data_IF_718961525089
#
_entry.id   IF_718961525089
#
_cell.length_a   1.000
_cell.length_b   1.000
_cell.length_c   1.000
_cell.angle_alpha   90.00
_cell.angle_beta   90.00
_cell.angle_gamma   90.00
#
_symmetry.space_group_name_H-M   'P 1'
#
loop_
_entity.id
_entity.type
_entity.pdbx_description
1 polymer ?
#
# COMPACT_ATOMS: atom_id res chain seq x y z
N UNK A 1 -5.34 -55.91 -19.73
CA UNK A 1 -3.71 -55.89 -19.73
C UNK A 1 -3.77 -54.94 -18.72
N UNK A 2 -3.16 -55.30 -17.58
CA UNK A 2 -2.50 -54.71 -15.88
C UNK A 2 -1.06 -54.45 -16.04
N UNK A 3 -1.11 -53.54 -15.60
CA UNK A 3 0.17 -52.44 -15.50
C UNK A 3 0.63 -52.75 -14.05
N UNK A 4 1.71 -53.18 -13.55
CA UNK A 4 1.78 -53.13 -12.24
C UNK A 4 2.91 -51.89 -12.25
N UNK A 5 3.17 -51.08 -11.19
CA UNK A 5 3.73 -50.19 -11.05
C UNK A 5 4.70 -50.21 -9.92
N UNK A 6 5.78 -50.89 -9.72
CA UNK A 6 6.62 -50.50 -8.27
C UNK A 6 7.26 -49.19 -7.88
N UNK A 7 6.97 -48.71 -6.67
CA UNK A 7 7.42 -48.34 -6.25
C UNK A 7 9.12 -48.56 -5.22
N UNK A 8 9.95 -47.48 -5.73
CA UNK A 8 11.44 -47.84 -4.72
C UNK A 8 11.93 -46.45 -4.12
N UNK A 9 11.30 -46.78 -2.62
CA UNK A 9 12.12 -45.45 -1.65
C UNK A 9 13.67 -45.40 -1.65
N UNK A 10 13.88 -44.31 -2.01
CA UNK A 10 15.43 -44.21 -1.64
C UNK A 10 15.34 -43.41 -0.64
N UNK A 11 16.12 -44.10 0.52
CA UNK A 11 16.26 -43.11 1.71
C UNK A 11 17.66 -42.35 1.79
N UNK A 12 18.22 -41.19 1.77
CA UNK A 12 18.99 -40.04 2.32
C UNK A 12 19.21 -39.93 3.71
N UNK A 13 20.13 -39.93 4.23
CA UNK A 13 20.51 -40.07 5.45
C UNK A 13 21.51 -38.64 5.49
N UNK A 14 21.05 -37.75 6.37
CA UNK A 14 22.21 -36.35 6.23
C UNK A 14 22.75 -36.61 7.62
N UNK A 15 24.13 -36.85 7.74
CA UNK A 15 24.49 -36.56 9.31
C UNK A 15 25.45 -35.03 9.27
N UNK A 16 25.18 -34.64 10.78
CA UNK A 16 25.08 -33.41 11.19
C UNK A 16 26.41 -33.00 12.08
N UNK A 17 27.16 -32.03 11.41
CA UNK A 17 27.92 -31.71 12.37
C UNK A 17 28.24 -30.20 13.40
N UNK A 18 28.65 -30.78 14.55
CA UNK A 18 28.47 -29.45 15.15
C UNK A 18 30.04 -28.85 15.74
N UNK A 19 29.92 -27.74 15.45
CA UNK A 19 31.35 -27.03 15.83
C UNK A 19 30.92 -25.84 16.51
N UNK A 20 31.21 -26.36 17.94
CA UNK A 20 31.82 -25.20 18.92
C UNK A 20 31.61 -23.93 19.34
N UNK A 21 31.60 -23.87 20.27
CA UNK A 21 31.94 -22.54 21.34
C UNK A 21 33.09 -21.97 21.37
N UNK A 22 33.29 -20.75 21.76
CA UNK A 22 34.66 -19.89 22.01
C UNK A 22 33.74 -18.45 22.90
N UNK A 23 34.63 -18.60 23.82
CA UNK A 23 34.08 -18.02 24.87
C UNK A 23 35.15 -16.73 24.76
N UNK A 24 35.72 -15.93 25.25
CA UNK A 24 36.71 -15.18 25.52
C UNK A 24 36.42 -14.02 26.54
N UNK A 25 36.59 -13.72 27.90
CA UNK A 25 36.61 -13.07 28.94
C UNK A 25 37.13 -11.53 29.12
N UNK A 26 36.62 -10.86 29.98
CA UNK A 26 37.80 -10.10 30.36
C UNK A 26 37.89 -9.00 29.74
N UNK A 27 37.42 -7.33 30.66
CA UNK A 27 38.22 -6.62 31.22
C UNK A 27 37.32 -6.19 31.97
N UNK A 28 37.88 -5.63 33.31
CA UNK A 28 37.04 -4.61 34.37
C UNK A 28 38.30 -3.08 34.32
N UNK A 29 37.13 -2.26 34.03
CA UNK A 29 37.47 -1.10 34.03
C UNK A 29 37.00 -0.22 35.46
N UNK A 30 37.88 0.65 36.12
CA UNK A 30 37.42 1.14 37.41
C UNK A 30 36.86 2.39 37.89
N UNK A 31 35.92 1.88 38.93
CA UNK A 31 34.86 3.41 38.89
C UNK A 31 35.52 4.84 39.63
N UNK A 32 34.82 5.53 38.64
CA UNK A 32 34.79 7.10 39.21
C UNK A 32 33.46 7.47 38.87
N UNK A 33 32.77 7.13 40.50
CA UNK A 33 31.52 8.11 40.38
C UNK A 33 31.63 9.42 40.25
N UNK A 34 31.58 9.89 39.28
CA UNK A 34 30.99 11.84 39.74
C UNK A 34 29.30 11.48 39.97
N UNK A 35 29.30 11.81 41.36
CA UNK A 35 27.73 12.54 41.96
C UNK A 35 27.17 13.73 40.96
N UNK A 36 26.56 12.87 39.53
CA UNK A 36 25.41 13.81 38.96
C UNK A 36 23.92 13.89 39.55
N UNK A 37 23.85 15.05 39.72
CA UNK A 37 22.44 15.39 40.55
C UNK A 37 21.34 14.84 39.64
N UNK A 38 20.78 14.68 40.70
CA UNK A 38 19.81 13.45 40.46
C UNK A 38 18.60 14.41 39.30
N UNK A 39 18.49 14.19 37.97
CA UNK A 39 17.32 14.74 37.07
C UNK A 39 16.00 14.30 37.48
N UNK A 40 15.77 15.03 38.06
CA UNK A 40 14.10 14.48 38.54
C UNK A 40 13.35 14.69 37.10
N UNK A 41 13.19 13.02 36.39
CA UNK A 41 12.88 13.28 35.25
C UNK A 41 11.22 13.25 35.50
N UNK A 42 10.73 14.34 34.59
CA UNK A 42 9.32 14.21 34.90
C UNK A 42 8.70 13.58 34.46
N UNK A 43 7.51 12.25 34.74
CA UNK A 43 7.10 11.42 34.53
C UNK A 43 5.84 11.58 33.83
N UNK A 44 5.45 11.60 32.37
CA UNK A 44 3.84 11.30 32.20
C UNK A 44 2.50 10.89 32.32
N UNK A 45 3.32 9.73 33.74
CA UNK A 45 2.19 9.07 34.38
C UNK A 45 1.53 10.39 35.74
N UNK A 46 2.63 11.38 35.89
CA UNK A 46 2.42 12.08 37.35
C UNK A 46 1.38 13.50 36.41
N UNK A 47 1.58 13.51 35.59
CA UNK A 47 0.54 14.77 34.69
C UNK A 47 -1.21 14.60 34.89
N UNK A 48 -1.86 15.48 35.67
CA UNK A 48 -3.13 15.38 35.61
C UNK A 48 -3.67 14.63 33.98
N UNK A 49 -4.81 14.26 34.13
CA UNK A 49 -5.68 13.25 33.07
C UNK A 49 -5.60 14.23 31.74
N UNK A 50 -6.36 15.76 32.40
CA UNK A 50 -6.79 16.95 31.49
C UNK A 50 -5.87 17.59 30.31
N UNK A 51 -4.32 17.23 30.94
CA UNK A 51 -3.49 17.79 30.19
C UNK A 51 -2.63 16.71 29.59
N UNK A 52 -2.74 15.50 29.91
CA UNK A 52 -2.29 14.12 29.41
C UNK A 52 -3.16 13.89 28.32
N UNK A 53 -4.42 14.34 28.25
CA UNK A 53 -5.57 14.06 26.94
C UNK A 53 -5.29 15.70 26.09
N UNK A 54 -4.68 16.73 26.70
CA UNK A 54 -4.74 17.61 25.62
C UNK A 54 -3.26 17.30 24.75
N UNK A 55 -2.28 17.07 25.36
CA UNK A 55 -1.21 16.06 24.86
C UNK A 55 -1.42 15.37 23.75
N UNK A 56 -2.33 14.18 24.01
CA UNK A 56 -2.57 13.33 23.06
C UNK A 56 -3.21 14.10 21.77
N UNK A 57 -4.48 14.94 21.93
CA UNK A 57 -5.17 15.53 20.87
C UNK A 57 -4.11 16.86 20.28
N UNK A 58 -3.14 17.13 21.14
CA UNK A 58 -2.10 17.88 20.18
C UNK A 58 -1.53 16.92 19.37
N UNK A 59 -1.08 15.83 19.10
CA UNK A 59 -0.21 15.33 18.89
C UNK A 59 -0.84 14.15 17.75
N UNK A 60 -2.04 13.72 18.18
CA UNK A 60 -2.85 13.29 17.27
C UNK A 60 -3.59 14.50 15.78
N UNK A 61 -3.08 15.83 15.90
CA UNK A 61 -3.62 16.60 15.51
C UNK A 61 -2.78 16.16 13.51
N UNK A 62 -3.05 17.32 12.55
CA UNK A 62 -2.49 17.37 11.36
C UNK A 62 -0.58 16.47 10.99
N UNK A 63 0.00 16.09 12.03
CA UNK A 63 1.07 16.00 11.88
C UNK A 63 1.60 14.57 12.59
N UNK A 64 0.88 13.99 13.76
CA UNK A 64 1.07 12.52 14.01
C UNK A 64 0.61 11.44 13.36
N UNK A 65 1.40 10.74 12.68
CA UNK A 65 0.97 9.10 12.17
C UNK A 65 0.10 8.69 13.43
N UNK A 66 -1.18 8.51 12.81
CA UNK A 66 -1.81 7.44 13.73
C UNK A 66 -1.11 6.56 14.22
N UNK A 67 -0.55 5.96 13.44
CA UNK A 67 0.55 4.86 13.61
C UNK A 67 1.20 4.79 14.98
N UNK A 68 2.54 6.22 15.19
CA UNK A 68 2.41 6.27 16.26
C UNK A 68 1.67 6.45 18.01
N UNK A 69 0.60 6.76 17.88
CA UNK A 69 -0.40 6.56 19.12
C UNK A 69 -0.97 5.27 18.73
N UNK A 70 -0.99 4.49 18.29
CA UNK A 70 -1.39 3.13 17.87
C UNK A 70 -0.36 2.34 19.15
N UNK A 71 1.03 2.24 18.69
CA UNK A 71 2.27 1.79 19.49
C UNK A 71 2.55 2.30 21.23
N UNK A 72 1.81 3.57 21.19
CA UNK A 72 1.91 4.20 22.45
C UNK A 72 0.56 3.56 23.05
N UNK A 73 -0.22 2.89 22.50
CA UNK A 73 -1.29 2.10 23.53
C UNK A 73 -1.36 0.50 24.16
N UNK A 74 0.16 0.17 23.26
CA UNK A 74 0.35 -1.11 24.25
C UNK A 74 1.48 -0.95 24.98
N UNK A 75 1.92 -0.24 24.97
CA UNK A 75 3.14 0.30 26.18
C UNK A 75 2.72 0.90 27.18
N UNK A 76 2.10 1.46 27.08
CA UNK A 76 1.17 2.34 28.95
C UNK A 76 -0.40 1.92 28.62
N UNK A 77 -1.03 1.30 30.14
CA UNK A 77 -2.04 0.61 30.59
C UNK A 77 -2.76 2.14 30.64
N UNK A 78 -1.92 3.47 31.39
CA UNK A 78 -2.72 4.59 31.32
C UNK A 78 -2.83 5.22 30.44
N UNK A 79 -2.57 5.40 29.34
CA UNK A 79 -2.71 5.59 28.04
C UNK A 79 -3.92 5.31 27.61
N UNK A 80 -3.49 4.06 27.09
CA UNK A 80 -4.93 3.11 26.69
C UNK A 80 -6.16 3.68 27.94
N UNK A 81 -6.24 3.50 28.75
CA UNK A 81 -7.04 4.03 29.80
C UNK A 81 -7.58 5.55 29.64
N UNK A 82 -6.36 6.71 29.61
CA UNK A 82 -6.64 7.71 29.03
C UNK A 82 -7.40 7.85 27.19
N UNK A 83 -7.33 7.54 26.03
CA UNK A 83 -7.87 6.95 25.02
C UNK A 83 -9.40 6.51 25.26
N UNK A 84 -9.81 5.06 26.37
CA UNK A 84 -10.75 4.68 26.63
C UNK A 84 -11.64 5.63 26.99
N UNK A 85 -11.91 7.18 27.66
CA UNK A 85 -12.87 7.98 28.72
C UNK A 85 -13.43 8.46 27.31
N UNK A 86 -15.51 7.97 27.65
CA UNK A 86 -16.18 8.24 27.32
C UNK A 86 -16.55 9.75 27.36
N UNK A 87 -16.14 10.77 28.07
CA UNK A 87 -16.42 12.09 28.60
C UNK A 87 -14.96 12.22 29.05
N UNK A 88 -14.72 13.21 28.06
CA UNK A 88 -13.53 14.41 28.05
C UNK A 88 -12.17 13.74 27.77
N UNK A 89 -12.25 12.03 26.76
CA UNK A 89 -11.20 11.43 26.24
C UNK A 89 -10.53 12.06 24.96
N UNK A 90 -9.60 11.70 24.15
CA UNK A 90 -9.14 12.14 22.71
C UNK A 90 -10.11 12.38 22.24
N UNK A 91 -10.36 13.31 21.19
CA UNK A 91 -10.97 14.21 20.35
C UNK A 91 -10.59 12.96 18.68
N UNK A 92 -10.08 11.84 18.22
CA UNK A 92 -9.69 11.47 17.46
C UNK A 92 -10.09 10.25 17.64
N UNK A 93 -10.60 9.33 16.24
CA UNK A 93 -10.96 7.87 16.47
C UNK A 93 -9.79 6.97 16.35
N UNK A 94 -9.13 6.68 16.79
CA UNK A 94 -8.09 5.23 16.56
C UNK A 94 -9.22 4.18 15.73
N UNK A 95 -8.85 4.29 14.49
CA UNK A 95 -8.94 3.00 13.73
C UNK A 95 -8.07 2.06 13.89
N UNK A 96 -8.15 0.84 14.07
CA UNK A 96 -7.79 -0.15 14.63
C UNK A 96 -6.98 -0.76 12.90
N UNK A 97 -5.77 -0.90 12.96
CA UNK A 97 -4.73 -0.84 11.35
C UNK A 97 -3.92 -2.50 11.70
N UNK A 98 -4.67 -3.31 10.88
CA UNK A 98 -3.98 -4.46 10.52
C UNK A 98 -2.56 -4.40 10.05
N UNK A 99 -1.64 -4.14 10.65
CA UNK A 99 -0.16 -3.86 9.69
C UNK A 99 0.06 -5.28 9.24
N UNK A 100 0.52 -5.33 8.09
CA UNK A 100 1.12 -6.69 7.56
C UNK A 100 2.64 -6.14 7.36
N UNK A 101 3.37 -6.44 7.80
CA UNK A 101 4.49 -6.39 7.70
C UNK A 101 5.69 -7.94 6.91
N UNK A 102 6.62 -7.91 5.82
CA UNK A 102 7.12 -9.08 5.61
C UNK A 102 8.11 -9.45 6.64
N UNK A 103 8.34 -10.92 6.66
CA UNK A 103 9.31 -10.63 7.31
C UNK A 103 10.08 -11.57 7.37
N UNK A 104 11.71 -11.58 7.51
CA UNK A 104 12.56 -12.52 6.92
C UNK A 104 12.80 -13.71 6.37
N UNK A 105 13.00 -14.03 5.37
CA UNK A 105 12.47 -15.81 5.01
C UNK A 105 10.80 -16.41 4.46
N UNK A 106 10.18 -14.81 4.78
CA UNK A 106 8.48 -15.45 4.76
C UNK A 106 8.26 -15.28 3.51
N UNK A 107 7.00 -16.59 3.33
CA UNK A 107 6.55 -16.82 2.01
C UNK A 107 5.69 -16.27 1.69
N UNK A 108 5.01 -14.92 0.70
CA UNK A 108 4.11 -14.05 0.27
C UNK A 108 2.88 -15.00 -0.26
N UNK A 109 3.11 -16.56 -0.57
CA UNK A 109 2.02 -16.80 -0.25
C UNK A 109 1.72 -18.09 0.76
N UNK A 110 2.05 -17.75 1.71
CA UNK A 110 1.51 -18.33 3.01
C UNK A 110 0.67 -16.91 3.67
N UNK A 111 1.33 -15.69 3.26
CA UNK A 111 0.46 -14.07 3.79
C UNK A 111 -0.90 -14.68 2.74
N UNK A 112 -1.11 -14.53 1.68
CA UNK A 112 -2.05 -14.64 0.88
C UNK A 112 -3.10 -15.71 1.29
N UNK A 113 -2.44 -17.19 1.31
CA UNK A 113 -2.98 -17.97 1.90
C UNK A 113 -4.24 -17.44 3.17
N UNK A 114 -3.09 -17.28 4.34
CA UNK A 114 -3.82 -16.44 5.74
C UNK A 114 -4.78 -15.65 5.56
N UNK A 115 -4.42 -14.54 4.71
CA UNK A 115 -5.59 -13.49 4.32
C UNK A 115 -6.77 -13.91 3.73
N UNK A 116 -6.90 -15.23 2.38
CA UNK A 116 -7.80 -15.70 1.86
C UNK A 116 -8.71 -16.70 2.76
N UNK A 117 -8.15 -17.36 3.73
CA UNK A 117 -8.77 -18.13 4.87
C UNK A 117 -9.17 -17.48 6.00
N UNK A 118 -8.23 -16.47 6.32
CA UNK A 118 -9.60 -15.00 7.40
C UNK A 118 -11.03 -15.12 6.89
N UNK A 119 -10.72 -14.25 5.35
CA UNK A 119 -11.67 -14.24 4.51
C UNK A 119 -13.48 -14.67 4.51
N UNK A 120 -12.77 -16.16 4.45
CA UNK A 120 -13.76 -16.94 4.14
C UNK A 120 -14.19 -18.10 5.02
N UNK A 121 -13.96 -18.22 6.42
CA UNK A 121 -14.16 -18.50 7.32
C UNK A 121 -15.22 -17.86 7.93
N UNK A 122 -16.46 -18.10 7.72
CA UNK A 122 -17.54 -17.50 9.00
C UNK A 122 -17.41 -17.42 10.60
N UNK A 123 -16.32 -17.82 10.82
CA UNK A 123 -15.80 -18.57 11.89
C UNK A 123 -14.98 -17.79 12.69
N UNK A 124 -14.00 -17.04 11.95
CA UNK A 124 -12.79 -16.59 12.00
C UNK A 124 -13.18 -14.90 12.33
N UNK A 125 -13.85 -14.57 11.50
CA UNK A 125 -14.09 -12.96 11.90
C UNK A 125 -13.07 -11.99 12.31
N UNK A 126 -11.75 -12.46 12.07
CA UNK A 126 -10.64 -11.68 12.95
C UNK A 126 -10.01 -10.37 12.44
N UNK A 127 -10.71 -10.49 11.05
CA UNK A 127 -10.36 -9.36 10.12
C UNK A 127 -11.33 -8.51 9.96
N UNK A 128 -12.71 -8.32 10.38
CA UNK A 128 -13.95 -7.84 10.62
C UNK A 128 -13.88 -6.90 11.71
N UNK A 129 -13.16 -7.10 12.55
CA UNK A 129 -12.63 -5.94 13.87
C UNK A 129 -11.71 -5.07 13.09
N UNK A 130 -10.82 -5.12 11.99
CA UNK A 130 -10.11 -3.98 11.64
C UNK A 130 -10.99 -3.63 10.51
N UNK A 131 -10.86 -1.88 10.92
CA UNK A 131 -11.42 -1.08 9.68
C UNK A 131 -10.27 -0.76 8.28
N UNK A 132 -8.76 -0.80 8.89
CA UNK A 132 -7.91 -0.50 8.05
C UNK A 132 -6.92 -2.06 8.32
N UNK A 133 -6.50 -2.24 6.76
CA UNK A 133 -5.69 -3.09 6.55
C UNK A 133 -4.16 -2.20 6.13
N UNK A 134 -3.01 -2.14 6.61
CA UNK A 134 -1.89 -2.09 5.59
C UNK A 134 -0.52 -2.91 5.25
N UNK A 135 -0.05 -2.75 3.98
CA UNK A 135 1.09 -3.56 3.54
C UNK A 135 2.05 -2.84 3.72
N UNK A 136 2.78 -2.95 4.73
CA UNK A 136 4.17 -2.20 4.79
C UNK A 136 5.04 -3.50 3.78
N UNK A 137 5.83 -2.69 3.26
CA UNK A 137 7.63 -3.33 2.68
C UNK A 137 6.71 -3.86 1.67
N UNK A 138 5.73 -4.07 0.54
CA UNK A 138 5.64 -4.51 -0.67
C UNK A 138 6.61 -5.08 -1.19
N UNK A 139 7.63 -4.58 -1.43
CA UNK A 139 8.97 -4.56 -2.16
C UNK A 139 9.80 -5.94 -1.69
N UNK A 140 9.73 -6.49 -0.10
CA UNK A 140 10.30 -7.04 0.02
C UNK A 140 9.34 -8.59 0.51
N UNK A 141 8.32 -8.87 -0.73
CA UNK A 141 7.49 -9.77 -0.69
C UNK A 141 7.96 -10.59 -2.11
N UNK A 142 8.28 -11.77 -1.43
CA UNK A 142 8.57 -12.94 -2.71
C UNK A 142 7.63 -12.87 -4.03
N UNK A 143 8.22 -13.33 -5.41
CA UNK A 143 7.37 -13.10 -6.32
C UNK A 143 6.56 -14.62 -6.05
N UNK A 144 5.48 -13.73 -6.31
CA UNK A 144 4.11 -14.81 -6.75
C UNK A 144 3.80 -14.91 -7.88
N UNK A 145 3.73 -16.32 -8.35
CA UNK A 145 3.20 -15.82 -9.90
C UNK A 145 1.69 -15.85 -9.83
N UNK A 146 1.05 -15.78 -11.03
CA UNK A 146 -0.46 -15.68 -11.55
C UNK A 146 -0.99 -16.49 -11.15
N UNK A 147 -0.38 -17.84 -11.66
CA UNK A 147 -0.38 -19.76 -11.43
C UNK A 147 -0.96 -19.66 -9.62
N UNK A 148 0.42 -19.20 -8.86
CA UNK A 148 0.08 -19.95 -7.57
C UNK A 148 -0.57 -18.84 -7.21
N UNK A 149 -0.72 -17.77 -7.34
CA UNK A 149 -2.02 -16.58 -6.94
C UNK A 149 -3.42 -17.25 -6.98
N UNK A 150 -3.71 -17.35 -8.16
CA UNK A 150 -4.61 -19.05 -8.59
C UNK A 150 -5.05 -20.20 -7.90
N UNK A 151 -3.66 -20.56 -7.90
CA UNK A 151 -3.98 -21.91 -6.92
C UNK A 151 -4.12 -21.76 -5.55
N UNK A 152 -3.75 -20.73 -4.81
CA UNK A 152 -3.92 -20.75 -3.36
C UNK A 152 -5.42 -20.19 -3.15
N UNK A 153 -6.28 -19.70 -4.53
CA UNK A 153 -7.58 -19.83 -4.19
C UNK A 153 -8.40 -20.93 -4.62
N UNK A 154 -8.06 -21.82 -5.28
CA UNK A 154 -8.56 -23.32 -6.16
C UNK A 154 -8.37 -24.56 -4.57
N UNK A 155 -6.79 -23.98 -4.24
CA UNK A 155 -6.73 -25.38 -3.25
C UNK A 155 -7.81 -24.72 -1.68
N UNK A 156 -8.79 -23.25 -1.51
CA UNK A 156 -8.71 -23.12 -0.71
C UNK A 156 -10.72 -22.84 -0.99
N UNK A 157 -11.23 -23.19 -2.10
CA UNK A 157 -12.01 -23.29 -2.50
C UNK A 157 -13.15 -25.13 -2.74
N UNK A 158 -11.73 -26.37 -2.57
CA UNK A 158 -12.72 -27.34 -2.93
C UNK A 158 -13.19 -28.05 -1.31
N UNK A 159 -13.75 -27.46 -0.58
CA UNK A 159 -14.58 -27.79 1.33
C UNK A 159 -15.25 -26.66 1.30
N UNK A 160 -15.89 -26.02 -0.08
CA UNK A 160 -17.46 -25.42 0.63
C UNK A 160 -18.33 -25.61 -0.28
N UNK A 161 -19.13 -26.40 -1.19
CA UNK A 161 -20.26 -26.89 -1.39
C UNK A 161 -21.13 -26.46 -0.75
N UNK A 162 -21.81 -25.64 -0.03
CA UNK A 162 -23.36 -25.86 0.33
C UNK A 162 -23.35 -24.87 1.64
N UNK A 163 -22.98 -23.24 1.26
CA UNK A 163 -24.04 -22.30 2.26
C UNK A 163 -24.52 -21.37 1.46
N UNK A 164 -25.58 -20.82 2.24
CA UNK A 164 -26.62 -20.11 1.93
C UNK A 164 -26.32 -18.41 2.03
N UNK A 165 -26.59 -17.77 1.06
CA UNK A 165 -26.10 -15.90 0.83
C UNK A 165 -26.67 -15.40 2.21
N UNK A 166 -25.95 -15.13 3.15
CA UNK A 166 -26.20 -14.21 4.13
C UNK A 166 -24.75 -12.37 3.22
N UNK A 167 -26.24 -11.58 3.54
CA UNK A 167 -25.64 -10.70 3.34
C UNK A 167 -24.68 -10.05 3.73
N UNK A 168 -23.34 -10.27 3.38
CA UNK A 168 -22.21 -9.11 4.55
C UNK A 168 -22.33 -7.14 4.91
N UNK A 169 -23.17 -6.95 5.90
CA UNK A 169 -23.08 -5.51 6.14
C UNK A 169 -21.99 -4.78 6.35
N UNK A 170 -21.75 -4.27 5.31
CA UNK A 170 -21.21 -3.18 5.15
C UNK A 170 -19.67 -2.69 5.84
N UNK A 171 -19.08 -3.31 6.39
CA UNK A 171 -17.33 -3.26 7.07
C UNK A 171 -16.56 -2.37 5.70
N UNK A 172 -17.07 -0.89 5.25
CA UNK A 172 -15.50 -0.52 4.91
C UNK A 172 -14.08 -0.84 5.05
N UNK A 173 -13.53 -1.48 4.65
CA UNK A 173 -11.76 -2.20 4.66
C UNK A 173 -11.26 -1.05 3.79
N UNK A 174 -10.29 0.18 4.21
CA UNK A 174 -9.14 0.72 4.15
C UNK A 174 -8.38 -0.17 3.55
N UNK A 175 -7.69 -0.58 2.22
CA UNK A 175 -6.22 -0.94 2.00
C UNK A 175 -5.33 -0.26 1.60
N UNK A 176 -3.89 0.01 2.46
CA UNK A 176 -3.17 1.14 2.14
C UNK A 176 -1.96 0.01 1.84
N UNK A 177 -1.68 0.68 0.87
CA UNK A 177 -0.37 0.06 0.22
C UNK A 177 1.09 0.84 -0.01
N UNK A 178 1.55 0.95 1.20
CA UNK A 178 2.94 1.91 1.29
C UNK A 178 3.91 1.05 0.67
N UNK A 179 4.96 2.18 0.04
CA UNK A 179 6.42 1.81 0.11
C UNK A 179 7.11 2.50 1.15
N UNK A 180 8.08 1.85 1.92
CA UNK A 180 8.60 2.99 2.72
C UNK A 180 9.42 3.97 2.12
N UNK A 181 9.73 5.02 3.14
CA UNK A 181 10.32 6.37 2.62
C UNK A 181 11.49 6.12 2.57
N UNK A 182 12.14 6.85 1.51
CA UNK A 182 13.76 6.40 1.06
C UNK A 182 15.04 7.19 1.67
N UNK A 183 14.28 6.99 2.74
CA UNK A 183 15.74 7.25 3.53
C UNK A 183 17.05 6.40 4.19
N UNK A 184 16.82 5.26 2.98
CA UNK A 184 17.62 4.22 3.11
C UNK A 184 17.99 4.07 1.74
N UNK A 185 18.45 4.75 1.08
CA UNK A 185 19.37 4.98 -0.07
C UNK A 185 19.99 4.32 -1.21
N UNK A 186 20.81 3.04 -0.30
CA UNK A 186 21.65 2.27 -1.03
C UNK A 186 21.63 0.76 -0.92
N UNK A 187 20.95 -0.06 -0.17
CA UNK A 187 20.75 -1.70 0.58
C UNK A 187 19.53 -1.68 -0.20
N UNK A 188 18.59 -1.46 -0.52
CA UNK A 188 17.32 -1.82 -1.52
C UNK A 188 17.67 -2.11 -2.96
N UNK A 189 18.37 -3.17 -3.15
CA UNK A 189 18.81 -3.61 -4.72
C UNK A 189 17.47 -4.78 -4.80
N UNK A 190 16.58 -5.53 -4.01
CA UNK A 190 15.98 -6.21 -4.57
C UNK A 190 14.54 -5.70 -4.82
N UNK A 191 14.70 -5.40 -6.08
CA UNK A 191 13.10 -5.06 -6.80
C UNK A 191 12.15 -5.90 -7.07
N UNK A 192 10.51 -5.05 -6.19
CA UNK A 192 9.74 -6.37 -6.27
C UNK A 192 8.90 -6.14 -7.56
N UNK A 193 9.45 -6.93 -8.34
CA UNK A 193 7.88 -7.44 -9.27
C UNK A 193 6.68 -6.74 -9.87
N UNK A 194 6.83 -6.32 -10.51
CA UNK A 194 5.13 -5.55 -10.77
C UNK A 194 4.17 -6.86 -11.38
N UNK A 195 4.56 -7.73 -11.49
CA UNK A 195 3.76 -9.15 -11.31
C UNK A 195 3.19 -9.67 -10.04
N UNK A 196 4.20 -9.11 -8.99
CA UNK A 196 3.79 -9.52 -7.46
C UNK A 196 2.82 -8.53 -6.92
N UNK A 197 2.81 -7.16 -7.32
CA UNK A 197 1.73 -6.17 -6.80
C UNK A 197 0.44 -7.08 -7.40
N UNK A 198 0.60 -6.67 -9.03
CA UNK A 198 -0.40 -7.11 -9.67
C UNK A 198 -0.97 -8.65 -9.17
N UNK A 199 -0.61 -9.39 -9.17
CA UNK A 199 -0.76 -10.73 -8.71
C UNK A 199 -1.18 -10.27 -7.39
N UNK A 200 -0.91 -9.96 -6.11
CA UNK A 200 -1.25 -9.36 -4.68
C UNK A 200 -2.58 -8.99 -5.14
N UNK A 201 -3.15 -7.93 -5.57
CA UNK A 201 -3.64 -6.88 -6.84
C UNK A 201 -4.70 -8.13 -7.23
N UNK A 202 -4.64 -8.50 -7.59
CA UNK A 202 -5.59 -9.54 -8.67
C UNK A 202 -5.87 -10.83 -7.79
N UNK A 203 -5.11 -11.27 -6.81
CA UNK A 203 -5.54 -12.60 -5.92
C UNK A 203 -6.54 -11.58 -5.29
N UNK A 204 -6.35 -10.59 -4.56
CA UNK A 204 -7.10 -9.83 -3.87
C UNK A 204 -7.92 -8.67 -3.95
N UNK A 205 -8.32 -9.15 -5.39
CA UNK A 205 -9.25 -7.90 -6.05
C UNK A 205 -10.31 -9.18 -7.37
N UNK A 206 -9.33 -10.00 -7.79
CA UNK A 206 -10.44 -10.24 -9.15
C UNK A 206 -11.32 -11.46 -8.58
N UNK A 207 -11.37 -11.76 -7.62
CA UNK A 207 -12.62 -12.53 -7.04
C UNK A 207 -13.18 -12.12 -5.87
N UNK A 208 -12.50 -11.26 -5.56
CA UNK A 208 -12.79 -10.72 -4.09
C UNK A 208 -13.65 -9.31 -4.04
N UNK A 209 -13.57 -9.04 -5.02
CA UNK A 209 -14.70 -7.61 -5.63
C UNK A 209 -15.98 -7.98 -6.22
N UNK A 210 -15.96 -9.36 -6.91
CA UNK A 210 -17.27 -9.94 -7.18
C UNK A 210 -18.28 -10.36 -6.10
N UNK A 211 -17.17 -10.68 -5.30
CA UNK A 211 -17.95 -11.37 -4.06
C UNK A 211 -17.95 -10.26 -2.58
N UNK A 212 -17.16 -9.46 -2.52
CA UNK A 212 -17.14 -8.52 -1.84
C UNK A 212 -17.57 -6.90 -2.22
N UNK A 213 -18.63 -6.52 -2.43
CA UNK A 213 -19.60 -5.64 -2.59
C UNK A 213 -19.24 -4.21 -1.05
N UNK A 214 -18.17 -4.88 -0.27
CA UNK A 214 -17.86 -4.28 1.05
C UNK A 214 -16.47 -4.00 0.76
N UNK A 215 -15.40 -3.93 0.20
CA UNK A 215 -14.56 -4.00 0.31
C UNK A 215 -13.98 -2.64 -0.50
N UNK A 216 -13.58 -1.46 -0.26
CA UNK A 216 -13.53 0.03 -0.49
C UNK A 216 -12.03 0.27 -0.51
N UNK A 217 -11.23 0.19 -1.44
CA UNK A 217 -10.16 0.81 -1.33
C UNK A 217 -10.12 2.62 -1.81
N UNK A 218 -9.41 2.99 -1.05
CA UNK A 218 -10.07 4.77 -1.39
C UNK A 218 -8.71 5.05 -1.16
N UNK A 219 -7.94 4.61 -0.70
CA UNK A 219 -6.19 5.65 -0.83
C UNK A 219 -4.79 4.19 -1.42
N UNK A 220 -4.32 4.74 -2.15
CA UNK A 220 -3.53 4.09 -2.75
C UNK A 220 -2.05 4.87 -3.19
N UNK A 221 -1.19 4.42 -2.66
CA UNK A 221 0.14 5.41 -2.20
C UNK A 221 1.35 4.47 -2.44
N UNK A 222 1.76 4.29 -4.36
CA UNK A 222 2.71 3.77 -5.21
C UNK A 222 3.23 4.84 -5.60
N UNK A 223 4.72 4.89 -4.53
CA UNK A 223 6.11 5.95 -5.05
C UNK A 223 6.75 4.78 -5.27
N UNK A 224 8.10 5.58 -6.17
CA UNK A 224 9.07 4.53 -6.72
C UNK A 224 8.82 3.49 -7.27
N UNK A 225 7.72 3.31 -8.32
CA UNK A 225 7.69 2.12 -9.18
C UNK A 225 8.94 2.41 -10.09
N UNK A 226 9.76 1.43 -10.15
CA UNK A 226 10.42 0.89 -11.72
C UNK A 226 10.16 0.25 -12.23
N UNK A 227 8.71 -0.06 -12.10
CA UNK A 227 8.41 -0.74 -13.29
C UNK A 227 6.99 0.05 -13.92
N UNK A 228 6.85 -0.37 -15.14
CA UNK A 228 6.03 0.01 -16.07
C UNK A 228 4.55 -0.22 -16.29
N UNK A 229 4.12 0.37 -15.23
CA UNK A 229 2.79 0.77 -15.03
C UNK A 229 2.58 1.56 -16.30
N UNK A 230 0.79 0.86 -16.71
CA UNK A 230 0.16 1.30 -18.00
C UNK A 230 -0.20 2.48 -18.00
N UNK A 231 0.14 3.60 -18.66
CA UNK A 231 -0.10 4.80 -18.04
C UNK A 231 -1.89 5.49 -18.58
N UNK A 232 -2.58 3.77 -19.50
CA UNK A 232 -3.71 4.14 -19.20
C UNK A 232 -4.71 4.16 -17.70
N UNK A 233 -4.14 3.71 -17.21
CA UNK A 233 -4.58 2.88 -15.73
C UNK A 233 -5.33 2.29 -16.23
N UNK A 234 -5.63 1.31 -16.82
CA UNK A 234 -6.00 -0.19 -17.15
C UNK A 234 -6.03 -1.24 -16.05
N UNK A 235 -4.69 -0.98 -15.71
CA UNK A 235 -4.64 -2.01 -14.06
C UNK A 235 -5.48 -1.65 -13.18
N UNK A 236 -6.01 -0.60 -12.73
CA UNK A 236 -7.00 -0.13 -11.86
C UNK A 236 -8.48 0.11 -12.32
N UNK A 237 -8.65 -0.76 -13.36
CA UNK A 237 -10.59 -0.55 -13.67
C UNK A 237 -11.26 -1.32 -13.00
N UNK A 238 -10.95 -1.98 -11.88
CA UNK A 238 -11.39 -2.92 -10.80
C UNK A 238 -11.44 -2.18 -9.74
N UNK A 239 -10.91 -1.22 -9.08
CA UNK A 239 -11.00 -0.26 -7.89
C UNK A 239 -11.28 0.57 -8.44
N UNK A 240 -11.70 1.54 -9.71
CA UNK A 240 -11.60 2.92 -9.66
C UNK A 240 -12.94 3.79 -8.97
N UNK A 241 -13.98 2.54 -8.82
CA UNK A 241 -15.52 3.40 -7.82
C UNK A 241 -15.53 3.08 -6.62
N UNK A 242 -14.12 3.06 -6.14
CA UNK A 242 -14.01 3.37 -4.80
C UNK A 242 -12.32 3.75 -4.53
N UNK A 243 -11.95 4.53 -5.29
CA UNK A 243 -10.18 4.94 -5.10
C UNK A 243 -10.90 6.32 -5.09
N UNK A 244 -10.57 7.17 -3.32
CA UNK A 244 -10.68 8.57 -3.53
C UNK A 244 -9.39 9.40 -3.40
N UNK A 245 -8.13 8.74 -3.32
CA UNK A 245 -6.94 9.17 -3.12
C UNK A 245 -5.84 8.18 -3.67
N UNK A 246 -5.04 8.86 -4.68
CA UNK A 246 -4.22 7.62 -5.52
C UNK A 246 -2.93 9.02 -5.41
N UNK A 247 -1.90 8.38 -4.80
CA UNK A 247 -0.63 8.84 -4.91
C UNK A 247 0.63 8.01 -5.46
N UNK A 248 0.94 8.52 -6.67
CA UNK A 248 2.39 7.64 -7.30
C UNK A 248 3.01 8.41 -7.94
N UNK A 249 4.09 9.14 -7.00
CA UNK A 249 4.92 10.32 -7.10
C UNK A 249 6.12 8.95 -7.33
N UNK A 250 7.27 9.64 -8.27
CA UNK A 250 8.94 8.96 -8.49
C UNK A 250 7.99 7.46 -9.41
N UNK A 251 6.91 7.42 -9.84
CA UNK A 251 6.62 6.47 -10.80
C UNK A 251 7.23 6.61 -12.60
N UNK A 252 7.21 5.28 -13.04
CA UNK A 252 7.64 4.96 -14.25
C UNK A 252 6.59 4.45 -14.76
N UNK A 253 5.82 5.31 -15.58
CA UNK A 253 4.75 4.58 -16.55
C UNK A 253 4.95 3.88 -17.68
N UNK A 254 4.59 3.47 -18.44
CA UNK A 254 4.60 2.39 -19.98
C UNK A 254 4.27 3.10 -20.58
N UNK A 255 4.21 3.21 -21.92
CA UNK A 255 3.62 3.20 -23.11
C UNK A 255 4.08 2.53 -24.03
N UNK A 256 3.16 1.77 -24.59
CA UNK A 256 3.19 0.25 -25.22
C UNK A 256 3.82 0.61 -26.72
N UNK A 257 3.43 1.88 -27.03
CA UNK A 257 4.04 2.10 -28.82
C UNK A 257 4.27 3.33 -28.79
N UNK A 258 5.12 4.07 -30.22
CA UNK A 258 5.28 5.25 -30.47
C UNK A 258 3.90 5.86 -30.43
N UNK A 259 2.90 5.89 -31.03
CA UNK A 259 1.55 5.99 -31.68
C UNK A 259 0.99 6.04 -30.01
N UNK A 260 0.68 5.63 -29.66
CA UNK A 260 0.09 6.24 -27.99
C UNK A 260 1.00 7.23 -27.54
N UNK A 261 2.19 6.73 -27.70
CA UNK A 261 2.83 8.36 -27.33
C UNK A 261 2.70 9.89 -27.77
N UNK A 262 2.49 9.54 -28.88
CA UNK A 262 2.06 10.51 -29.96
C UNK A 262 1.11 11.20 -29.75
N UNK A 263 0.00 10.43 -29.56
CA UNK A 263 -1.55 10.64 -29.21
C UNK A 263 -1.45 11.03 -27.78
N UNK A 264 -0.48 10.78 -26.70
CA UNK A 264 -0.56 11.29 -25.56
C UNK A 264 -0.18 12.72 -25.39
N UNK A 265 0.86 13.05 -26.12
CA UNK A 265 1.76 14.36 -26.16
C UNK A 265 0.75 15.66 -27.04
N UNK A 266 0.14 15.03 -28.09
CA UNK A 266 -0.92 15.55 -28.53
C UNK A 266 -2.10 16.90 -27.67
N UNK A 267 -2.22 18.05 -27.55
CA UNK A 267 -2.91 18.57 -26.78
C UNK A 267 -4.84 18.82 -27.84
N UNK A 268 -4.62 17.88 -28.58
CA UNK A 268 -5.84 17.99 -29.17
C UNK A 268 -6.73 17.44 -28.34
N UNK A 269 -7.69 18.06 -27.79
CA UNK A 269 -9.12 18.24 -27.20
C UNK A 269 -9.86 17.51 -27.73
N UNK A 270 -9.78 16.36 -28.71
CA UNK A 270 -10.86 15.39 -29.47
C UNK A 270 -11.34 14.41 -28.47
N UNK A 271 -11.93 13.67 -28.29
CA UNK A 271 -12.61 13.06 -27.73
C UNK A 271 -11.83 11.45 -27.86
N UNK A 272 -10.59 11.47 -28.16
CA UNK A 272 -9.27 10.41 -28.68
C UNK A 272 -9.39 10.10 -27.04
N UNK A 273 -9.19 8.63 -27.53
CA UNK A 273 -9.30 7.51 -25.81
C UNK A 273 -8.14 7.07 -25.59
N UNK A 274 -6.99 8.16 -25.40
CA UNK A 274 -5.77 8.08 -24.71
C UNK A 274 -5.08 9.43 -24.12
N UNK A 275 -5.45 9.11 -22.82
CA UNK A 275 -4.57 10.51 -22.03
C UNK A 275 -4.34 9.55 -20.88
N UNK A 276 -3.92 10.42 -19.76
CA UNK A 276 -3.30 9.85 -18.43
C UNK A 276 -4.41 8.95 -17.36
N UNK A 277 -4.56 8.11 -17.29
CA UNK A 277 -5.75 7.50 -16.67
C UNK A 277 -7.14 7.48 -17.09
N UNK A 278 -7.55 7.44 -18.22
CA UNK A 278 -8.60 7.80 -19.44
C UNK A 278 -9.35 6.68 -18.49
N UNK A 279 -8.93 5.55 -18.27
CA UNK A 279 -10.31 4.37 -17.09
C UNK A 279 -10.86 5.57 -16.34
N UNK A 280 -10.03 5.96 -15.47
CA UNK A 280 -10.47 6.51 -14.57
C UNK A 280 -11.77 8.11 -14.83
N UNK A 281 -11.75 8.40 -15.87
CA UNK A 281 -11.98 9.68 -16.19
C UNK A 281 -13.59 9.02 -16.71
N UNK A 282 -13.58 8.33 -17.62
CA UNK A 282 -14.90 7.85 -17.82
C UNK A 282 -16.18 7.19 -17.06
N UNK A 283 -15.42 6.20 -16.18
CA UNK A 283 -16.22 5.58 -15.51
C UNK A 283 -16.84 6.04 -13.86
N UNK A 284 -17.19 7.65 -13.98
CA UNK A 284 -17.98 8.24 -13.24
C UNK A 284 -17.02 8.18 -11.49
N UNK A 285 -15.58 7.79 -11.46
CA UNK A 285 -14.63 7.30 -10.47
C UNK A 285 -14.79 8.49 -9.14
N UNK A 286 -14.93 8.17 -8.38
CA UNK A 286 -14.94 9.02 -7.40
C UNK A 286 -13.03 9.30 -6.29
N UNK A 287 -12.39 9.78 -7.53
CA UNK A 287 -10.94 10.15 -7.22
C UNK A 287 -11.18 11.55 -7.13
N UNK A 288 -10.87 11.86 -5.35
CA UNK A 288 -10.55 12.87 -5.48
C UNK A 288 -9.12 13.55 -4.73
N UNK A 289 -7.77 12.77 -5.01
CA UNK A 289 -6.60 13.13 -5.10
C UNK A 289 -6.05 12.96 -5.80
N UNK A 290 -5.21 13.06 -6.70
CA UNK A 290 -3.93 12.18 -7.65
C UNK A 290 -2.71 13.22 -7.30
N UNK A 291 -1.60 12.46 -6.57
CA UNK A 291 -0.53 12.89 -7.10
C UNK A 291 0.53 12.12 -8.01
N UNK A 292 0.97 12.44 -9.16
CA UNK A 292 2.16 12.06 -9.63
C UNK A 292 3.68 12.67 -9.76
N UNK A 293 3.75 13.59 -9.01
CA UNK A 293 5.45 14.16 -8.76
C UNK A 293 6.20 13.58 -9.19
N UNK A 294 7.11 14.10 -9.86
CA UNK A 294 8.65 13.48 -10.72
C UNK A 294 8.14 12.37 -11.58
N UNK A 295 6.81 11.98 -12.19
CA UNK A 295 6.20 11.07 -12.69
C UNK A 295 7.66 10.83 -14.12
N UNK A 296 7.41 9.79 -14.26
CA UNK A 296 8.44 9.27 -15.55
C UNK A 296 7.27 8.44 -16.37
N UNK A 297 7.69 8.42 -17.94
CA UNK A 297 7.23 7.74 -19.12
C UNK A 297 8.61 7.18 -19.65
N UNK A 298 8.35 5.75 -20.01
CA UNK A 298 9.57 5.23 -20.78
C UNK A 298 8.75 4.33 -21.80
N UNK A 299 9.12 3.95 -22.82
CA UNK A 299 8.37 3.44 -23.70
C UNK A 299 9.60 2.81 -24.43
N UNK A 300 8.94 1.70 -24.67
CA UNK A 300 10.43 0.14 -25.03
C UNK A 300 10.44 -0.12 -26.38
N UNK A 301 9.52 0.11 -27.10
CA UNK A 301 9.96 0.16 -28.99
C UNK A 301 10.29 1.38 -29.44
N UNK A 302 10.77 2.83 -28.51
CA UNK A 302 11.15 3.76 -29.40
C UNK A 302 12.38 3.57 -29.38
N UNK A 303 13.28 3.11 -29.99
CA UNK A 303 14.62 2.98 -30.22
C UNK A 303 15.39 4.00 -30.06
N UNK A 304 14.89 5.20 -30.11
CA UNK A 304 15.80 6.81 -29.64
C UNK A 304 15.49 6.75 -28.44
N UNK A 305 14.87 6.38 -27.54
CA UNK A 305 14.36 6.55 -26.07
C UNK A 305 14.53 5.00 -25.21
N UNK A 306 15.32 4.82 -25.34
CA UNK A 306 15.52 3.91 -24.04
C UNK A 306 16.18 4.44 -22.72
N UNK A 307 15.78 5.95 -22.69
CA UNK A 307 15.87 6.66 -21.65
C UNK A 307 14.28 7.19 -20.76
N UNK A 308 13.97 7.00 -19.62
CA UNK A 308 12.87 7.47 -18.55
C UNK A 308 12.88 8.57 -18.98
N UNK A 309 11.94 9.59 -19.73
CA UNK A 309 11.24 10.63 -19.89
C UNK A 309 10.41 11.23 -19.22
N UNK A 310 10.57 12.66 -19.03
CA UNK A 310 9.19 13.46 -17.68
C UNK A 310 8.20 13.51 -18.77
N UNK A 311 7.06 13.16 -17.68
CA UNK A 311 5.34 13.26 -18.54
C UNK A 311 5.49 14.72 -19.05
N UNK A 312 5.08 14.28 -20.48
CA UNK A 312 4.81 15.94 -21.01
C UNK A 312 3.85 16.79 -20.25
N UNK A 313 4.00 17.71 -20.39
CA UNK A 313 3.36 19.10 -20.07
C UNK A 313 1.67 18.94 -20.76
N UNK A 314 1.86 18.84 -22.04
CA UNK A 314 0.49 19.00 -22.48
C UNK A 314 -0.58 17.39 -22.21
N UNK A 315 0.61 16.20 -21.78
CA UNK A 315 -0.53 15.39 -21.68
C UNK A 315 -0.78 15.11 -20.13
N UNK A 316 -0.27 15.86 -19.26
CA UNK A 316 -0.83 16.56 -17.95
C UNK A 316 -2.02 17.75 -17.90
N UNK A 317 -2.12 18.36 -18.94
CA UNK A 317 -2.76 19.60 -18.94
C UNK A 317 -4.25 18.58 -19.48
N UNK A 318 -4.31 17.90 -20.76
CA UNK A 318 -4.94 16.67 -21.24
C UNK A 318 -6.07 15.98 -19.98
N UNK A 319 -5.43 15.53 -19.16
CA UNK A 319 -5.38 15.05 -18.13
C UNK A 319 -6.74 15.60 -17.23
N UNK A 320 -6.06 16.96 -16.76
CA UNK A 320 -6.98 17.57 -15.95
C UNK A 320 -7.97 18.24 -16.43
N UNK A 321 -8.06 18.32 -17.41
CA UNK A 321 -8.94 18.79 -18.46
C UNK A 321 -10.05 17.91 -18.46
N UNK A 322 -9.89 16.05 -18.83
CA UNK A 322 -11.02 15.27 -19.01
C UNK A 322 -10.76 14.70 -17.51
N UNK A 323 -10.39 15.08 -16.22
CA UNK A 323 -10.47 14.60 -15.12
C UNK A 323 -11.99 14.77 -14.46
N UNK A 324 -12.60 13.60 -13.85
CA UNK A 324 -13.39 13.32 -13.00
C UNK A 324 -13.82 15.06 -12.07
N UNK A 325 -14.84 15.12 -12.25
CA UNK A 325 -15.53 16.41 -11.53
C UNK A 325 -14.95 16.18 -9.73
N UNK A 326 -14.59 15.17 -8.97
CA UNK A 326 -14.69 14.90 -7.50
C UNK A 326 -13.12 14.89 -7.74
N UNK A 327 -12.48 15.09 -8.70
CA UNK A 327 -11.02 15.36 -8.93
C UNK A 327 -10.86 16.97 -8.05
N UNK A 328 -10.56 17.05 -6.77
CA UNK A 328 -10.38 18.24 -5.78
C UNK A 328 -8.79 18.66 -5.92
N UNK A 329 -7.55 17.57 -5.64
CA UNK A 329 -6.34 17.82 -5.33
C UNK A 329 -5.48 17.56 -6.61
N UNK A 330 -4.62 18.09 -7.26
CA UNK A 330 -3.66 17.19 -8.10
C UNK A 330 -2.04 18.16 -7.71
N UNK A 331 -1.73 17.12 -7.63
CA UNK A 331 -0.02 17.72 -7.48
C UNK A 331 1.07 16.85 -8.79
N UNK A 332 1.72 17.21 -9.75
CA UNK A 332 2.52 16.85 -10.74
C UNK A 332 3.50 17.89 -10.93
N UNK A 333 4.43 17.58 -12.10
CA UNK A 333 5.86 18.74 -12.11
C UNK A 333 5.37 19.39 -13.27
N UNK A 334 3.18 19.75 -13.51
CA UNK A 334 3.06 21.46 -14.02
C UNK A 334 3.83 22.09 -13.93
N UNK A 335 3.92 22.76 -15.26
CA UNK A 335 4.33 24.24 -15.18
C UNK A 335 3.42 25.39 -14.56
N UNK A 336 4.34 26.76 -14.17
CA UNK A 336 3.38 27.55 -13.12
C UNK A 336 2.37 28.23 -14.43
N UNK A 337 3.01 28.35 -15.29
CA UNK A 337 2.42 28.64 -16.65
C UNK A 337 0.74 27.43 -17.16
N UNK A 338 1.31 26.73 -16.88
CA UNK A 338 -0.07 25.83 -17.34
C UNK A 338 -0.81 25.20 -15.99
N UNK A 339 -0.59 25.89 -14.74
CA UNK A 339 -1.02 26.31 -13.90
C UNK A 339 -2.08 26.81 -13.73
N UNK A 340 -1.95 27.99 -14.19
CA UNK A 340 -2.19 29.51 -14.13
C UNK A 340 -3.50 29.06 -15.32
N UNK A 341 -3.22 28.49 -16.39
CA UNK A 341 -4.22 28.22 -17.57
C UNK A 341 -5.39 27.55 -16.76
N UNK A 342 -4.99 26.44 -16.07
CA UNK A 342 -5.90 24.95 -15.53
C UNK A 342 -6.68 25.59 -14.48
N UNK A 343 -6.27 26.75 -13.79
CA UNK A 343 -6.57 27.12 -12.65
C UNK A 343 -7.97 28.19 -13.33
N UNK A 344 -8.48 28.71 -14.58
CA UNK A 344 -9.15 29.19 -14.76
C UNK A 344 -10.09 28.53 -15.38
N UNK A 345 -9.86 27.18 -16.20
CA UNK A 345 -10.59 26.00 -16.75
C UNK A 345 -11.23 25.06 -15.55
N UNK A 346 -10.00 24.97 -14.99
CA UNK A 346 -10.72 23.97 -13.30
C UNK A 346 -10.78 24.38 -12.31
N UNK A 347 -11.39 25.58 -11.67
CA UNK A 347 -11.55 26.62 -10.30
C UNK A 347 -11.35 25.52 -8.93
N UNK A 348 -12.06 24.54 -9.69
CA UNK A 348 -12.66 23.16 -8.64
C UNK A 348 -11.24 22.73 -7.91
N UNK A 349 -9.94 22.60 -8.99
CA UNK A 349 -9.10 21.46 -8.59
C UNK A 349 -7.77 22.54 -7.25
N UNK A 350 -7.38 22.03 -6.70
CA UNK A 350 -6.39 22.41 -5.66
C UNK A 350 -5.25 22.38 -6.44
N UNK A 351 -4.00 22.95 -7.01
CA UNK A 351 -3.11 22.57 -7.65
C UNK A 351 -1.63 22.56 -6.10
N UNK A 352 -1.18 21.35 -6.06
CA UNK A 352 -0.18 21.05 -4.97
C UNK A 352 1.42 20.81 -5.11
#
# INVERSE_FOLDING_TARGET
MSISSNEEEEHEEYETESEDEDEDEDETDDDKEQEMGTTTTASYNLLPDSIRVKILNYLGGDQCTLDELIDLTVVSKQFYNDLKRQKGGIEWKIIPTYIISPRPKSNTRSLLRKLVYNQKENQSKKFNHYKRIKLNCINEYNDVSSWDAQQIHLTNTYYDIDTPKRRNRGNKLLFDISLPPTSLDKIYKRQVRPSVIFNIISCLFHRILTQLNTLQVTNIIWNYSKYNIDISGYQFHLIQDTIKEFIMNDTIFLIKNRQEYNDFVDLIDEPNENYIFQDFCENGTKLERLSIKNAKVFSSRCSSFSQCIDVPQNALMKFIRNAPKTLKWFHSDLTQGNIDVLKKERPDIEFM
#
